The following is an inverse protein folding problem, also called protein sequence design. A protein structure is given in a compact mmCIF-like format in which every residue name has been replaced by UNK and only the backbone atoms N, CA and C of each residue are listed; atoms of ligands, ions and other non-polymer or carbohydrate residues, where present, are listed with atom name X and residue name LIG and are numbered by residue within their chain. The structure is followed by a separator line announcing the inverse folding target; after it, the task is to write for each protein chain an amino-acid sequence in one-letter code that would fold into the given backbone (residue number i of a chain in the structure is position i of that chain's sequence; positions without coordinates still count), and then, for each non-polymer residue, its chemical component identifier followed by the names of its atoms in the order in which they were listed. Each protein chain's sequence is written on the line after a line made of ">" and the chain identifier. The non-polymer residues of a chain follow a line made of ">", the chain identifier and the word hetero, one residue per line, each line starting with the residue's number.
data_IF_141271126456
#
_entry.id   IF_141271126456
#
_cell.length_a   1.000
_cell.length_b   1.000
_cell.length_c   1.000
_cell.angle_alpha   90.00
_cell.angle_beta   90.00
_cell.angle_gamma   90.00
#
_symmetry.space_group_name_H-M   'P 1'
#
loop_
_entity.id
_entity.type
_entity.pdbx_description
1 polymer ?
#
# COMPACT_ATOMS: atom_id res chain seq x y z
N UNK A 1 17.50 -18.06 -12.38
CA UNK A 1 16.66 -18.72 -12.21
C UNK A 1 16.32 -17.19 -11.56
N UNK A 2 14.72 -16.70 -11.99
CA UNK A 2 14.37 -15.48 -11.73
C UNK A 2 14.04 -15.18 -10.30
N UNK A 3 14.16 -14.43 -9.38
CA UNK A 3 13.81 -14.20 -8.51
C UNK A 3 12.17 -13.09 -8.85
N UNK A 4 11.03 -13.82 -9.08
CA UNK A 4 9.80 -13.46 -8.74
C UNK A 4 9.09 -12.55 -7.97
N UNK A 5 9.76 -12.15 -7.08
CA UNK A 5 9.54 -11.23 -5.65
C UNK A 5 8.82 -10.00 -5.76
N UNK A 6 8.12 -9.89 -4.25
CA UNK A 6 8.29 -8.05 -3.83
C UNK A 6 9.91 -7.80 -3.46
N UNK A 7 10.04 -6.80 -4.22
CA UNK A 7 11.90 -5.82 -3.44
C UNK A 7 11.75 -5.77 -1.92
N UNK A 8 12.61 -6.81 -1.40
CA UNK A 8 12.46 -6.59 0.26
C UNK A 8 14.08 -6.67 0.19
N UNK A 9 15.16 -6.28 1.65
CA UNK A 9 16.12 -5.70 1.81
C UNK A 9 16.90 -7.13 1.13
N UNK A 10 16.20 -8.29 0.89
CA UNK A 10 17.54 -9.67 0.86
C UNK A 10 16.65 -10.35 -0.42
N UNK A 11 16.22 -9.74 -1.61
CA UNK A 11 15.37 -10.16 -2.59
C UNK A 11 15.39 -9.00 -3.69
N UNK A 12 16.12 -9.52 -5.13
CA UNK A 12 16.08 -8.47 -5.93
C UNK A 12 14.93 -7.71 -6.57
N UNK A 13 13.65 -8.22 -6.11
CA UNK A 13 12.68 -7.95 -6.53
C UNK A 13 12.25 -8.11 -7.81
N UNK A 14 11.02 -8.27 -8.49
CA UNK A 14 10.87 -8.37 -10.02
C UNK A 14 11.78 -7.95 -11.34
N UNK A 15 12.07 -8.84 -12.05
CA UNK A 15 12.82 -8.42 -13.27
C UNK A 15 12.37 -7.50 -14.26
N UNK A 16 11.44 -7.92 -14.20
CA UNK A 16 10.16 -6.74 -15.11
C UNK A 16 9.15 -6.65 -14.35
N UNK A 17 9.09 -5.35 -14.85
CA UNK A 17 7.38 -4.03 -14.18
C UNK A 17 6.73 -4.79 -14.18
N UNK A 18 5.87 -5.56 -12.89
CA UNK A 18 4.43 -6.62 -12.59
C UNK A 18 3.17 -6.12 -12.67
N UNK A 19 2.97 -4.48 -13.25
CA UNK A 19 2.07 -4.02 -13.08
C UNK A 19 2.02 -2.90 -13.96
N UNK A 20 1.16 -2.44 -14.82
CA UNK A 20 1.19 -0.73 -15.16
C UNK A 20 1.75 0.16 -14.23
N UNK A 21 1.54 0.38 -13.05
CA UNK A 21 1.66 1.55 -12.50
C UNK A 21 2.74 0.23 -10.99
N UNK A 22 3.55 0.34 -10.86
CA UNK A 22 4.28 0.23 -9.54
C UNK A 22 5.63 0.98 -9.41
N UNK A 23 5.14 1.50 -8.00
CA UNK A 23 5.76 2.93 -6.99
C UNK A 23 6.74 2.46 -6.69
N UNK A 24 7.61 1.18 -6.50
CA UNK A 24 8.69 1.12 -6.26
C UNK A 24 9.61 1.39 -7.06
N UNK A 25 9.78 1.71 -8.54
CA UNK A 25 10.71 2.20 -9.21
C UNK A 25 11.02 3.85 -9.01
N UNK A 26 9.70 4.60 -9.05
CA UNK A 26 9.94 5.80 -8.52
C UNK A 26 10.36 5.94 -6.95
N UNK A 27 9.75 4.87 -6.03
CA UNK A 27 10.77 5.30 -4.88
C UNK A 27 12.06 5.20 -4.94
N UNK A 28 12.69 4.32 -5.84
CA UNK A 28 14.01 4.32 -5.78
C UNK A 28 14.91 5.47 -6.03
N UNK A 29 14.06 6.35 -7.22
CA UNK A 29 14.58 7.39 -8.11
C UNK A 29 14.72 8.76 -6.68
N UNK A 30 13.59 8.91 -6.09
CA UNK A 30 13.28 9.79 -4.94
C UNK A 30 14.41 9.55 -3.77
N UNK A 31 15.08 8.56 -3.76
CA UNK A 31 15.99 8.24 -2.45
C UNK A 31 17.25 8.55 -3.00
N UNK A 32 17.06 8.64 -4.31
CA UNK A 32 18.56 8.91 -4.82
C UNK A 32 19.14 10.54 -5.00
N UNK A 33 17.83 10.94 -5.39
CA UNK A 33 18.03 12.42 -5.46
C UNK A 33 18.29 13.29 -4.26
N UNK A 34 18.02 13.00 -3.41
CA UNK A 34 17.21 13.54 -1.77
C UNK A 34 17.75 13.15 -0.77
N UNK A 35 19.55 13.46 -0.43
CA UNK A 35 20.02 12.83 1.01
C UNK A 35 19.86 13.66 2.18
N UNK A 36 19.34 14.63 1.91
CA UNK A 36 18.91 16.11 2.95
C UNK A 36 17.68 16.05 3.37
N UNK A 37 16.78 15.93 2.00
CA UNK A 37 15.62 16.32 2.92
C UNK A 37 14.97 15.19 4.15
N UNK A 38 14.00 15.47 4.60
CA UNK A 38 13.45 14.95 5.64
C UNK A 38 12.78 13.57 5.40
N UNK A 39 13.01 12.30 6.13
CA UNK A 39 13.00 11.15 5.69
C UNK A 39 11.69 10.45 5.23
N UNK A 40 10.75 11.42 5.55
CA UNK A 40 9.28 10.86 5.18
C UNK A 40 8.75 12.01 3.83
N UNK A 41 9.34 13.25 3.74
CA UNK A 41 8.97 13.94 3.03
C UNK A 41 9.26 14.76 2.16
N UNK A 42 9.05 14.86 0.89
CA UNK A 42 9.48 15.32 -0.60
C UNK A 42 8.52 16.01 -0.99
N UNK A 43 8.76 17.81 -1.41
CA UNK A 43 8.40 18.57 -1.84
C UNK A 43 7.10 18.91 -1.32
N UNK A 44 7.10 18.57 0.24
CA UNK A 44 5.97 19.56 1.32
C UNK A 44 4.95 18.25 0.99
N UNK A 45 5.03 17.34 0.24
CA UNK A 45 4.59 16.33 0.59
C UNK A 45 4.80 14.79 1.11
N UNK A 46 4.17 13.73 1.98
CA UNK A 46 4.68 12.64 2.32
C UNK A 46 4.83 11.77 1.50
N UNK A 47 5.54 10.99 1.45
CA UNK A 47 5.34 9.58 0.46
C UNK A 47 4.26 8.85 0.39
N UNK A 48 3.25 9.01 1.49
CA UNK A 48 2.08 8.36 1.31
C UNK A 48 1.31 9.27 0.23
N UNK A 49 1.17 10.64 0.72
CA UNK A 49 0.40 11.26 -0.11
C UNK A 49 0.87 11.34 -1.80
N UNK A 50 1.98 11.21 -2.20
CA UNK A 50 2.69 11.39 -3.30
C UNK A 50 1.58 9.53 -3.88
N UNK A 51 2.20 8.87 -3.62
CA UNK A 51 1.23 7.36 -3.88
C UNK A 51 -0.07 7.42 -3.76
N UNK A 52 -0.92 8.04 -3.16
CA UNK A 52 -2.49 8.47 -2.59
C UNK A 52 -2.81 9.07 -4.14
N UNK A 53 -2.45 10.19 -4.34
CA UNK A 53 -2.72 11.24 -5.58
C UNK A 53 -2.57 10.27 -6.72
N UNK A 54 -1.59 9.31 -6.92
CA UNK A 54 -1.32 8.73 -8.12
C UNK A 54 -2.96 7.73 -8.42
N UNK A 55 -3.12 7.10 -7.56
CA UNK A 55 -4.53 6.22 -7.45
C UNK A 55 -5.40 6.21 -8.71
N UNK A 56 -5.72 7.93 -8.36
CA UNK A 56 -6.79 8.01 -9.60
C UNK A 56 -6.43 8.20 -10.91
N UNK A 57 -4.63 8.39 -11.45
CA UNK A 57 -4.49 8.14 -12.20
C UNK A 57 -4.30 6.50 -12.56
N UNK A 58 -4.59 5.71 -12.16
CA UNK A 58 -4.30 4.22 -11.83
C UNK A 58 -5.41 3.64 -12.19
N UNK A 59 -6.39 4.48 -11.80
CA UNK A 59 -8.04 3.55 -12.14
C UNK A 59 -8.09 2.53 -13.33
N UNK A 60 -7.57 3.05 -14.78
CA UNK A 60 -8.29 1.98 -15.78
C UNK A 60 -6.71 0.84 -15.98
N UNK A 61 -6.09 0.86 -14.87
CA UNK A 61 -4.64 -0.12 -15.13
C UNK A 61 -4.27 -1.21 -13.58
N UNK A 62 -3.24 -1.94 -13.80
CA UNK A 62 -3.20 -2.75 -12.86
C UNK A 62 -2.17 -1.97 -12.04
N UNK A 63 -2.24 -1.81 -10.52
CA UNK A 63 -1.75 -1.18 -10.06
C UNK A 63 -1.35 -1.81 -8.78
N UNK A 64 -0.27 -1.31 -8.66
CA UNK A 64 0.34 -1.99 -6.59
C UNK A 64 1.54 -0.95 -6.42
N UNK A 65 0.79 -0.46 -5.30
CA UNK A 65 1.01 0.40 -4.15
C UNK A 65 1.51 0.37 -2.97
N UNK A 66 3.04 0.93 -2.04
CA UNK A 66 3.51 0.31 -1.24
C UNK A 66 3.67 1.13 -0.10
N UNK A 67 2.86 1.08 1.09
CA UNK A 67 3.01 2.17 2.20
C UNK A 67 3.35 1.57 3.16
N UNK A 68 5.09 1.62 3.15
CA UNK A 68 5.80 0.82 4.09
C UNK A 68 6.55 1.84 5.18
N UNK A 69 7.12 2.73 4.10
CA UNK A 69 7.72 3.57 4.93
C UNK A 69 7.69 4.92 5.63
N UNK A 70 6.32 4.94 6.15
CA UNK A 70 5.26 5.45 7.02
C UNK A 70 5.83 4.96 8.72
N UNK A 71 4.86 3.94 8.40
CA UNK A 71 4.67 2.73 9.11
C UNK A 71 5.62 1.79 9.97
N UNK A 72 6.61 1.31 9.29
CA UNK A 72 7.83 0.61 9.25
C UNK A 72 8.04 0.72 11.07
N UNK A 73 8.22 1.40 11.61
CA UNK A 73 8.71 1.63 13.18
C UNK A 73 7.79 2.69 14.31
N UNK A 74 6.40 3.07 13.72
CA UNK A 74 5.72 4.10 14.58
C UNK A 74 4.18 3.67 14.12
N UNK A 75 3.53 2.99 15.16
CA UNK A 75 2.28 3.10 15.52
C UNK A 75 1.96 4.40 15.53
N UNK A 76 2.32 5.43 16.22
CA UNK A 76 1.35 6.88 15.42
C UNK A 76 1.77 7.54 14.75
N UNK A 77 2.26 7.08 13.57
CA UNK A 77 2.38 7.46 12.31
C UNK A 77 1.45 6.31 11.03
N UNK A 78 1.30 5.32 11.82
CA UNK A 78 0.09 4.47 11.23
C UNK A 78 -1.43 5.00 11.31
N UNK A 79 -1.32 6.06 11.85
CA UNK A 79 -2.35 6.63 12.42
C UNK A 79 -2.75 7.94 11.05
N UNK A 80 -1.51 8.66 10.74
CA UNK A 80 -1.87 9.21 9.72
C UNK A 80 -2.16 9.18 8.35
N UNK A 81 -1.38 7.50 8.41
CA UNK A 81 -1.77 6.53 6.96
C UNK A 81 -2.79 6.03 6.76
N UNK A 82 -3.65 5.92 8.02
CA UNK A 82 -4.93 5.43 8.32
C UNK A 82 -5.94 6.53 7.46
N UNK A 83 -5.91 7.67 8.48
CA UNK A 83 -6.64 8.99 7.79
C UNK A 83 -6.40 9.25 6.60
N UNK A 84 -5.23 8.71 5.52
CA UNK A 84 -4.84 9.40 4.22
C UNK A 84 -5.91 8.19 3.22
N UNK A 85 -5.37 6.80 3.58
CA UNK A 85 -6.52 6.11 2.81
C UNK A 85 -7.44 6.18 2.92
N UNK A 86 -8.34 6.32 4.25
CA UNK A 86 -9.92 6.73 4.22
C UNK A 86 -9.95 7.81 3.68
N UNK A 87 -9.40 8.85 3.45
CA UNK A 87 -9.88 9.96 2.37
C UNK A 87 -9.69 9.26 1.06
N UNK A 88 -8.42 8.59 0.69
CA UNK A 88 -8.39 8.06 -0.33
C UNK A 88 -9.62 7.51 -1.18
N UNK A 89 -9.83 6.27 -0.45
CA UNK A 89 -10.98 5.50 -0.27
C UNK A 89 -12.80 6.11 -0.91
N UNK A 90 -12.31 7.20 0.44
CA UNK A 90 -14.22 8.07 0.16
C UNK A 90 -13.93 8.63 -1.27
N UNK A 91 -12.75 9.35 -1.44
CA UNK A 91 -13.04 9.63 -2.66
C UNK A 91 -12.97 8.79 -3.78
N UNK A 92 -12.59 7.79 -4.03
CA UNK A 92 -12.51 6.79 -5.35
C UNK A 92 -13.74 6.32 -5.17
N UNK A 93 -14.61 6.32 -4.17
CA UNK A 93 -15.79 5.75 -4.22
C UNK A 93 -16.70 6.56 -4.23
N UNK A 94 -16.92 8.28 -4.13
CA UNK A 94 -17.78 9.26 -4.08
C UNK A 94 -17.46 9.69 -5.59
N UNK A 95 -16.36 9.54 -6.61
CA UNK A 95 -16.00 9.44 -7.88
C UNK A 95 -16.65 8.21 -8.95
N UNK A 96 -17.50 7.15 -8.19
CA UNK A 96 -18.00 6.01 -8.97
C UNK A 96 -16.94 5.15 -9.84
N UNK A 97 -15.09 5.76 -8.60
CA UNK A 97 -14.05 4.58 -9.41
C UNK A 97 -13.90 3.64 -8.93
N UNK A 98 -14.35 3.52 -8.51
CA UNK A 98 -15.01 1.61 -7.06
C UNK A 98 -15.39 0.98 -8.36
N UNK A 99 -16.46 1.75 -8.92
CA UNK A 99 -17.78 0.63 -9.91
C UNK A 99 -17.02 -0.45 -10.95
N UNK A 100 -15.88 -0.10 -11.07
CA UNK A 100 -15.21 -0.94 -12.49
C UNK A 100 -13.96 -1.19 -11.64
N UNK A 101 -13.59 -1.22 -10.56
CA UNK A 101 -12.39 -1.47 -9.82
C UNK A 101 -12.22 -2.53 -9.23
N UNK A 102 -11.14 -3.45 -9.07
CA UNK A 102 -10.86 -4.72 -7.42
C UNK A 102 -10.04 -3.65 -7.14
N UNK A 103 -10.30 -3.64 -5.91
CA UNK A 103 -8.97 -2.96 -4.92
C UNK A 103 -8.72 -3.89 -3.82
N UNK A 104 -7.61 -4.22 -3.64
CA UNK A 104 -7.14 -5.27 -2.19
C UNK A 104 -6.23 -3.90 -1.68
N UNK A 105 -6.79 -4.42 -0.09
CA UNK A 105 -5.63 -3.14 0.42
C UNK A 105 -5.59 -4.35 1.44
N UNK A 106 -4.01 -4.90 1.74
CA UNK A 106 -3.77 -5.59 2.74
C UNK A 106 -2.05 -5.13 3.42
N UNK A 107 -1.89 -6.08 4.52
CA UNK A 107 -0.64 -6.45 5.14
C UNK A 107 -0.11 -7.21 5.55
N UNK A 108 0.82 -7.71 5.66
CA UNK A 108 1.29 -8.74 5.96
C UNK A 108 1.61 -9.00 7.00
N UNK A 109 2.27 -8.40 8.08
CA UNK A 109 2.37 -7.83 9.23
C UNK A 109 2.13 -6.46 9.82
N UNK A 110 1.78 -6.79 11.18
CA UNK A 110 1.88 -5.40 12.11
C UNK A 110 2.82 -5.01 12.46
N UNK A 111 3.10 -4.41 13.75
CA UNK A 111 4.69 -3.71 14.44
C UNK A 111 5.34 -4.08 14.31
N UNK A 112 6.34 -5.01 13.74
CA UNK A 112 7.73 -5.95 13.64
C UNK A 112 8.87 -4.97 14.41
N UNK A 113 8.84 -4.07 15.06
CA UNK A 113 9.99 -3.06 15.42
C UNK A 113 9.98 -2.02 16.58
N UNK A 114 10.62 -1.34 17.24
CA UNK A 114 10.57 -0.73 18.26
C UNK A 114 10.57 -1.62 19.46
N UNK A 115 10.45 -0.77 21.11
CA UNK A 115 10.24 -1.17 21.97
C UNK A 115 8.89 -1.85 22.48
N UNK A 116 7.80 -1.90 21.64
CA UNK A 116 6.57 -1.87 21.74
C UNK A 116 6.76 -3.67 21.60
N UNK A 117 7.82 -4.07 20.81
CA UNK A 117 8.05 -5.48 20.18
C UNK A 117 7.90 -7.06 21.53
N UNK A 118 9.07 -6.73 22.46
CA UNK A 118 8.72 -8.08 22.99
C UNK A 118 7.78 -7.91 23.98
N UNK A 119 7.05 -7.26 23.97
CA UNK A 119 6.08 -6.77 25.27
C UNK A 119 5.24 -8.13 24.73
N UNK A 120 3.90 -8.56 25.59
CA UNK A 120 2.88 -9.74 24.98
C UNK A 120 1.74 -8.88 23.75
N UNK A 121 1.91 -7.50 23.53
CA UNK A 121 0.92 -6.87 22.78
C UNK A 121 1.90 -6.78 21.47
N UNK A 122 2.87 -6.48 21.66
CA UNK A 122 3.51 -6.37 20.37
C UNK A 122 3.93 -7.33 20.07
N UNK A 123 4.28 -8.55 20.48
CA UNK A 123 4.03 -10.20 19.92
C UNK A 123 2.22 -10.16 18.82
N UNK A 124 1.17 -9.89 20.02
CA UNK A 124 0.16 -9.72 18.88
C UNK A 124 0.02 -9.24 17.88
N UNK A 125 0.50 -8.19 17.97
CA UNK A 125 0.82 -6.57 16.67
C UNK A 125 1.45 -7.10 15.78
N UNK A 126 2.97 -8.02 15.81
CA UNK A 126 3.55 -8.51 14.86
C UNK A 126 3.05 -9.69 14.05
N UNK A 127 1.56 -10.31 14.49
CA UNK A 127 1.08 -11.23 14.06
C UNK A 127 -0.04 -10.79 13.49
N UNK A 128 -0.51 -9.82 13.22
CA UNK A 128 -2.00 -9.12 12.79
C UNK A 128 -1.15 -9.23 10.99
N UNK A 129 -2.03 -9.68 9.91
CA UNK A 129 -1.93 -9.73 9.11
C UNK A 129 -3.40 -9.32 8.26
N UNK A 130 -3.48 -8.37 7.46
CA UNK A 130 -4.75 -7.54 7.02
C UNK A 130 -4.95 -7.95 5.35
N UNK A 131 -6.45 -8.57 5.02
CA UNK A 131 -6.56 -8.21 3.94
C UNK A 131 -8.03 -7.70 3.65
N UNK A 132 -8.36 -6.37 3.03
CA UNK A 132 -9.03 -5.78 2.70
C UNK A 132 -9.69 -6.06 1.53
N UNK A 133 -10.69 -6.70 0.73
CA UNK A 133 -11.26 -6.37 -0.91
C UNK A 133 -12.71 -5.63 -1.25
N UNK A 134 -12.34 -4.82 -1.97
CA UNK A 134 -13.82 -4.09 -2.63
C UNK A 134 -13.71 -4.85 -4.37
N UNK A 135 -14.90 -5.30 -4.06
CA UNK A 135 -14.94 -6.44 -5.58
C UNK A 135 -16.10 -4.92 -5.85
N UNK A 136 -15.97 -4.94 -7.57
CA UNK A 136 -16.82 -3.71 -8.10
C UNK A 136 -18.74 -4.18 -8.09
N UNK A 137 -19.55 -3.62 -8.17
CA UNK A 137 -20.95 -4.21 -8.25
C UNK A 137 -21.57 -5.01 -9.25
N UNK A 138 -21.09 -4.66 -10.12
CA UNK A 138 -21.64 -5.35 -11.30
C UNK A 138 -20.71 -6.41 -11.70
N UNK A 139 -19.52 -6.85 -11.01
CA UNK A 139 -19.09 -8.39 -10.85
C UNK A 139 -19.93 -9.13 -9.43
N UNK A 140 -20.14 -8.61 -8.81
CA UNK A 140 -20.70 -8.83 -7.77
C UNK A 140 -22.42 -9.79 -8.02
N UNK A 141 -23.03 -8.58 -8.77
CA UNK A 141 -24.59 -8.99 -9.24
C UNK A 141 -24.15 -10.18 -10.22
N UNK A 142 -23.49 -10.30 -11.25
CA UNK A 142 -23.37 -11.36 -11.92
C UNK A 142 -22.23 -12.47 -12.01
N UNK A 143 -21.44 -12.74 -10.86
CA UNK A 143 -20.42 -13.40 -10.62
C UNK A 143 -21.18 -14.19 -8.77
N UNK A 144 -22.59 -13.65 -8.27
CA UNK A 144 -22.76 -13.89 -6.74
C UNK A 144 -22.23 -15.19 -5.99
N UNK A 145 -22.78 -16.60 -6.63
CA UNK A 145 -22.13 -17.93 -6.29
C UNK A 145 -20.55 -18.28 -6.21
N UNK A 146 -19.92 -17.16 -6.62
CA UNK A 146 -18.24 -17.44 -6.53
C UNK A 146 -17.73 -16.59 -5.54
N UNK A 147 -18.33 -15.43 -4.67
CA UNK A 147 -18.24 -14.95 -3.94
C UNK A 147 -18.31 -14.80 -2.38
N UNK A 148 -18.72 -16.22 -2.19
CA UNK A 148 -19.07 -16.98 -1.06
C UNK A 148 -17.61 -16.67 -0.49
N UNK A 149 -17.84 -15.91 1.05
CA UNK A 149 -16.84 -15.45 2.00
C UNK A 149 -16.89 -16.19 3.11
#
# INVERSE_FOLDING_TARGET
>A
DAVCTFYSKDMSGFKYQPTDYYDQLTMTQLKKGNRKLNKFCYHGKSLSEFVNERMFKMVSSFSLSKHIRMTHESLTRAVTIDKLISKTLQRLHKNSLLNNTFLALFGDHGIRSGKVRPTFIGQLEERLPMMLMYVPPWFKNKYCSYLRI
#
